data_IF_354223298872
#
_entry.id   IF_354223298872
#
_cell.length_a   1.000
_cell.length_b   1.000
_cell.length_c   1.000
_cell.angle_alpha   90.00
_cell.angle_beta   90.00
_cell.angle_gamma   90.00
#
_symmetry.space_group_name_H-M   'P 1'
#
loop_
_entity.id
_entity.type
_entity.pdbx_description
1 polymer ?
#
# COMPACT_ATOMS: atom_id res chain seq x y z
N UNK A 1 19.77 22.33 38.34
CA UNK A 1 18.59 22.00 37.80
C UNK A 1 18.36 21.45 36.56
N UNK A 2 20.05 20.98 36.27
CA UNK A 2 19.60 20.82 34.76
C UNK A 2 19.57 19.74 34.61
N UNK A 3 19.76 18.43 35.45
CA UNK A 3 20.42 16.97 35.18
C UNK A 3 19.24 15.92 35.07
N UNK A 4 17.84 16.26 36.21
CA UNK A 4 16.68 15.78 36.18
C UNK A 4 16.37 15.52 34.92
N UNK A 5 15.98 16.12 34.11
CA UNK A 5 15.07 16.62 32.87
C UNK A 5 15.58 15.38 31.94
N UNK A 6 17.00 15.45 31.82
CA UNK A 6 17.52 14.17 30.53
C UNK A 6 17.35 12.38 31.04
N UNK A 7 16.82 12.50 32.19
CA UNK A 7 16.70 10.67 32.17
C UNK A 7 15.61 10.41 31.90
N UNK A 8 14.16 11.17 32.18
CA UNK A 8 13.33 10.66 31.51
C UNK A 8 12.69 10.64 30.49
N UNK A 9 13.81 10.97 29.56
CA UNK A 9 13.18 10.74 28.15
C UNK A 9 13.65 9.27 27.40
N UNK A 10 14.76 8.53 28.23
CA UNK A 10 15.31 7.44 27.02
C UNK A 10 14.25 5.91 27.65
N UNK A 11 13.95 5.76 28.56
CA UNK A 11 13.13 4.77 28.20
C UNK A 11 11.98 4.35 27.43
N UNK A 12 11.10 4.91 27.32
CA UNK A 12 10.23 5.24 26.26
C UNK A 12 10.81 5.03 24.78
N UNK A 13 12.02 5.73 24.33
CA UNK A 13 12.37 5.34 23.05
C UNK A 13 12.61 4.01 22.64
N UNK A 14 13.88 3.38 23.82
CA UNK A 14 14.45 2.21 23.75
C UNK A 14 13.10 0.83 23.87
N UNK A 15 12.26 1.22 24.41
CA UNK A 15 11.58 0.28 24.54
C UNK A 15 10.50 0.00 23.24
N UNK A 16 10.03 0.73 22.92
CA UNK A 16 9.27 1.56 21.00
C UNK A 16 10.00 0.87 20.28
N UNK A 17 11.32 0.86 20.16
CA UNK A 17 12.45 0.79 19.26
C UNK A 17 12.49 -1.05 19.36
N UNK A 18 12.32 -1.17 20.23
CA UNK A 18 12.34 -2.98 20.95
C UNK A 18 11.59 -3.76 20.02
N UNK A 19 9.88 -3.19 21.01
CA UNK A 19 8.86 -3.17 19.95
C UNK A 19 9.07 -3.40 18.54
N UNK A 20 9.24 -2.58 18.20
CA UNK A 20 9.07 -2.49 16.49
C UNK A 20 10.04 -3.72 16.11
N UNK A 21 11.29 -3.52 16.22
CA UNK A 21 12.18 -4.25 15.79
C UNK A 21 11.81 -5.97 16.15
N UNK A 22 10.93 -6.18 17.14
CA UNK A 22 10.71 -7.71 17.24
C UNK A 22 9.41 -7.96 16.34
N UNK A 23 8.30 -7.00 16.13
CA UNK A 23 7.37 -6.95 15.09
C UNK A 23 8.08 -7.18 13.92
N UNK A 24 8.81 -6.51 13.74
CA UNK A 24 9.15 -6.17 12.18
C UNK A 24 10.04 -8.00 12.07
N UNK A 25 10.32 -8.20 12.54
CA UNK A 25 11.54 -9.89 12.88
C UNK A 25 10.50 -9.97 12.40
N UNK A 26 9.11 -10.06 13.20
CA UNK A 26 8.19 -11.72 12.77
C UNK A 26 7.66 -11.05 11.67
N UNK A 27 7.03 -10.01 11.40
CA UNK A 27 6.52 -10.09 10.42
C UNK A 27 7.12 -10.71 8.72
N UNK A 28 8.83 -10.29 8.97
CA UNK A 28 9.97 -10.67 7.91
C UNK A 28 9.52 -12.27 7.96
N UNK A 29 10.02 -12.75 9.45
CA UNK A 29 10.11 -14.52 9.49
C UNK A 29 8.66 -15.15 8.65
N UNK A 30 7.46 -14.40 9.15
CA UNK A 30 6.36 -14.94 8.58
C UNK A 30 5.92 -14.83 7.12
N UNK A 31 6.48 -13.99 6.41
CA UNK A 31 5.99 -13.49 4.92
C UNK A 31 7.57 -14.49 4.53
N UNK A 32 8.56 -14.67 4.87
CA UNK A 32 9.47 -15.61 4.21
C UNK A 32 8.92 -17.30 4.17
N UNK A 33 8.63 -17.41 5.16
CA UNK A 33 8.08 -19.05 5.47
C UNK A 33 6.96 -19.22 4.82
N UNK A 34 5.84 -18.02 4.76
CA UNK A 34 4.77 -18.10 3.95
C UNK A 34 4.97 -18.44 2.51
N UNK A 35 5.71 -17.74 2.15
CA UNK A 35 6.14 -17.36 1.04
C UNK A 35 7.17 -18.88 0.22
N UNK A 36 7.88 -19.41 1.48
CA UNK A 36 8.80 -20.42 0.97
C UNK A 36 8.27 -22.00 0.77
N UNK A 37 7.23 -22.41 2.00
CA UNK A 37 6.36 -23.30 2.23
C UNK A 37 5.34 -23.66 2.12
N UNK A 38 5.12 -22.32 1.85
CA UNK A 38 3.29 -22.37 1.61
C UNK A 38 2.71 -21.81 2.96
N UNK A 39 1.38 -20.80 2.53
CA UNK A 39 0.35 -19.94 3.57
C UNK A 39 -0.02 -21.03 4.63
N UNK A 40 -0.62 -22.31 4.39
CA UNK A 40 -1.36 -23.15 4.99
C UNK A 40 -0.53 -24.12 5.62
N UNK A 41 0.56 -24.68 5.16
CA UNK A 41 1.67 -25.26 5.92
C UNK A 41 2.05 -24.50 7.02
N UNK A 42 2.88 -23.41 7.01
CA UNK A 42 3.26 -22.88 8.23
C UNK A 42 2.17 -22.51 9.09
N UNK A 43 3.39 -22.73 10.45
CA UNK A 43 2.79 -22.71 11.77
C UNK A 43 3.18 -21.67 12.56
N UNK A 44 2.39 -20.66 13.90
CA UNK A 44 2.78 -20.00 14.07
C UNK A 44 3.99 -20.25 14.73
N UNK A 45 4.29 -21.61 15.23
CA UNK A 45 5.28 -22.01 16.48
C UNK A 45 6.52 -21.65 15.23
N UNK A 46 6.40 -22.33 14.06
CA UNK A 46 8.05 -22.38 13.00
C UNK A 46 8.17 -20.92 13.11
N UNK A 47 7.05 -19.68 12.87
CA UNK A 47 7.74 -18.16 12.63
C UNK A 47 7.88 -17.31 14.01
N UNK A 48 7.57 -18.38 15.17
CA UNK A 48 8.62 -17.77 16.37
C UNK A 48 9.43 -18.26 16.99
N UNK A 49 9.69 -19.39 16.48
CA UNK A 49 11.03 -20.27 16.34
C UNK A 49 12.64 -19.51 16.06
N UNK A 50 11.79 -18.84 14.35
CA UNK A 50 12.80 -18.64 13.77
C UNK A 50 13.13 -17.10 14.17
N UNK A 51 12.38 -16.79 15.37
CA UNK A 51 13.25 -15.55 15.97
C UNK A 51 13.36 -15.00 16.90
N UNK A 52 12.95 -16.62 17.70
CA UNK A 52 13.54 -17.01 19.07
C UNK A 52 12.47 -16.03 20.22
N UNK A 53 11.14 -16.07 20.20
CA UNK A 53 10.31 -15.54 20.71
C UNK A 53 9.17 -16.54 21.39
N UNK A 54 8.35 -16.27 22.04
CA UNK A 54 7.16 -17.08 22.45
C UNK A 54 5.65 -16.55 22.00
N UNK A 55 4.98 -17.84 20.88
CA UNK A 55 3.94 -17.48 20.26
C UNK A 55 2.51 -16.06 21.47
N UNK A 56 2.94 -16.44 22.47
CA UNK A 56 2.29 -15.25 23.33
C UNK A 56 3.20 -13.74 22.52
N UNK A 57 4.03 -13.72 22.29
CA UNK A 57 5.09 -12.27 21.66
C UNK A 57 4.02 -12.14 20.78
N UNK A 58 3.92 -13.32 19.49
CA UNK A 58 3.38 -13.33 18.38
C UNK A 58 1.81 -12.51 18.18
N UNK A 59 1.14 -12.94 19.34
CA UNK A 59 -0.14 -13.26 19.40
C UNK A 59 -0.30 -11.46 19.78
N UNK A 60 0.59 -10.89 20.55
CA UNK A 60 0.74 -9.76 21.01
C UNK A 60 0.71 -8.51 20.06
N UNK A 61 1.35 -8.66 18.81
CA UNK A 61 1.65 -8.42 17.26
C UNK A 61 0.43 -8.43 16.27
N UNK A 62 0.45 -9.87 16.05
CA UNK A 62 -0.84 -9.83 14.91
C UNK A 62 -1.91 -10.77 15.85
N UNK A 63 -3.31 -11.11 15.43
CA UNK A 63 -4.25 -11.61 16.07
C UNK A 63 -4.18 -13.03 15.27
N UNK A 64 -3.81 -12.88 13.69
CA UNK A 64 -3.49 -14.52 13.18
C UNK A 64 -2.88 -14.52 12.18
N UNK A 65 -2.30 -15.62 11.41
CA UNK A 65 -1.02 -15.33 10.44
C UNK A 65 -2.01 -14.44 9.03
N UNK A 66 -3.21 -14.68 9.39
CA UNK A 66 -4.21 -13.66 7.48
C UNK A 66 -3.26 -12.28 8.21
N UNK A 67 -3.41 -11.88 9.48
CA UNK A 67 -2.98 -10.29 9.87
C UNK A 67 -1.45 -10.03 9.53
N UNK A 68 -0.65 -10.87 9.74
CA UNK A 68 0.68 -10.49 9.86
C UNK A 68 0.57 -11.10 7.79
N UNK A 69 0.17 -11.36 7.09
CA UNK A 69 -0.03 -11.43 5.71
C UNK A 69 -0.73 -9.97 5.02
N UNK A 70 -1.03 -9.51 5.79
CA UNK A 70 -1.85 -7.97 5.11
C UNK A 70 -1.31 -7.08 6.01
N UNK A 71 -0.40 -7.42 6.86
CA UNK A 71 0.29 -5.49 7.93
C UNK A 71 0.93 -4.89 6.64
N UNK A 72 1.84 -5.53 5.85
CA UNK A 72 2.21 -4.17 4.84
C UNK A 72 1.18 -3.70 3.86
N UNK A 73 0.39 -4.06 3.56
CA UNK A 73 -0.90 -4.02 2.82
C UNK A 73 -1.40 -2.83 3.81
N UNK A 74 -1.64 -3.58 4.84
CA UNK A 74 -2.28 -1.97 5.98
C UNK A 74 -1.66 -1.05 6.25
N UNK A 75 -0.75 -0.73 6.18
CA UNK A 75 0.37 0.40 6.40
C UNK A 75 0.56 1.21 4.70
N UNK A 76 0.31 0.69 3.95
CA UNK A 76 0.00 1.24 2.74
C UNK A 76 -0.81 2.25 2.17
N UNK A 77 -2.20 1.16 3.28
CA UNK A 77 -3.44 1.75 2.57
C UNK A 77 -3.53 2.81 3.84
N UNK A 78 -3.64 2.71 4.72
CA UNK A 78 -3.05 3.54 6.01
C UNK A 78 -2.49 5.03 5.80
N UNK A 79 -1.11 4.83 5.31
CA UNK A 79 -0.71 6.17 4.67
C UNK A 79 -1.19 6.89 3.53
N UNK A 80 -2.35 5.99 2.51
CA UNK A 80 -2.84 7.01 1.40
C UNK A 80 -3.67 7.67 2.08
N UNK A 81 -4.31 6.78 3.09
CA UNK A 81 -5.72 7.69 3.53
C UNK A 81 -5.23 8.84 4.58
N UNK A 82 -4.65 8.51 4.84
CA UNK A 82 -3.72 10.03 5.50
C UNK A 82 -3.66 11.67 4.60
N UNK A 83 -2.60 10.28 3.84
CA UNK A 83 -2.22 11.53 2.66
C UNK A 83 -3.58 12.08 1.87
N UNK A 84 -4.51 11.21 1.56
CA UNK A 84 -5.68 11.55 1.06
C UNK A 84 -6.31 12.57 1.46
N UNK A 85 -6.29 12.35 3.33
CA UNK A 85 -7.18 13.24 4.15
C UNK A 85 -6.58 14.72 3.97
N UNK A 86 -5.59 14.79 3.86
CA UNK A 86 -4.52 15.62 3.99
C UNK A 86 -4.23 16.69 2.81
N UNK A 87 -4.92 16.34 1.44
CA UNK A 87 -4.81 16.68 0.63
C UNK A 87 -5.72 18.33 0.63
N UNK A 88 -5.21 19.51 -0.35
CA UNK A 88 -5.90 20.34 -0.49
C UNK A 88 -7.24 20.84 -0.78
N UNK A 89 -8.60 21.23 0.28
CA UNK A 89 -9.29 21.02 -0.69
C UNK A 89 -10.07 21.87 -2.05
N UNK A 90 -9.28 22.38 -2.50
CA UNK A 90 -9.29 23.03 -3.87
C UNK A 90 -8.88 21.55 -5.15
N UNK A 91 -8.12 20.81 -4.57
CA UNK A 91 -8.26 19.57 -5.44
C UNK A 91 -9.12 18.86 -5.81
N UNK A 92 -9.78 18.75 -7.47
CA UNK A 92 -10.29 17.45 -7.68
C UNK A 92 -9.98 16.48 -7.09
N UNK A 93 -11.49 15.65 -7.09
CA UNK A 93 -11.32 14.16 -5.96
C UNK A 93 -10.33 13.45 -7.07
N UNK A 94 -10.45 13.36 -8.21
CA UNK A 94 -9.47 12.33 -8.62
C UNK A 94 -8.00 12.52 -8.68
N UNK A 95 -7.70 14.01 -8.69
CA UNK A 95 -6.31 15.17 -8.90
C UNK A 95 -5.97 14.27 -6.93
N UNK A 96 -6.66 14.06 -6.33
CA UNK A 96 -6.52 13.96 -4.60
C UNK A 96 -5.98 12.94 -4.81
N UNK A 97 -6.87 11.70 -4.89
CA UNK A 97 -6.27 10.27 -5.29
C UNK A 97 -5.27 10.07 -5.61
N UNK A 98 -5.23 10.41 -7.35
CA UNK A 98 -4.08 10.64 -7.69
C UNK A 98 -2.43 10.91 -6.68
N UNK A 99 -2.61 11.99 -6.52
CA UNK A 99 -1.41 12.81 -5.54
C UNK A 99 -1.31 12.13 -4.68
N UNK A 100 -2.24 11.32 -3.68
CA UNK A 100 -1.88 10.83 -2.25
C UNK A 100 -1.25 9.74 -2.80
N UNK A 101 -1.87 8.84 -3.63
CA UNK A 101 -1.13 7.64 -4.11
C UNK A 101 0.37 7.77 -4.61
N UNK A 102 0.70 8.39 -5.41
CA UNK A 102 1.69 9.17 -5.87
C UNK A 102 2.46 9.27 -4.39
N UNK A 103 2.59 9.99 -3.74
CA UNK A 103 3.21 10.90 -2.54
C UNK A 103 3.56 9.50 -1.57
N UNK A 104 2.42 8.33 -1.70
CA UNK A 104 2.52 7.43 -0.81
C UNK A 104 3.82 6.14 -1.62
N UNK A 105 3.72 5.72 -2.53
CA UNK A 105 4.56 5.41 -3.00
C UNK A 105 6.38 5.79 -2.69
N UNK A 106 6.17 7.52 -3.06
CA UNK A 106 7.67 8.25 -2.68
C UNK A 106 7.98 7.65 -1.24
N UNK A 107 7.00 8.42 -0.33
CA UNK A 107 7.12 8.15 1.51
C UNK A 107 7.34 6.76 2.07
N UNK A 108 7.29 5.75 1.37
CA UNK A 108 7.07 4.58 2.39
C UNK A 108 7.44 3.46 1.73
N UNK A 109 8.33 3.76 0.51
CA UNK A 109 8.69 2.35 -0.25
C UNK A 109 10.46 2.18 0.57
N UNK A 110 11.02 3.51 1.08
CA UNK A 110 12.12 3.16 2.16
C UNK A 110 11.32 2.77 3.53
N UNK A 111 10.35 2.76 3.80
CA UNK A 111 10.21 1.91 5.42
C UNK A 111 9.38 1.04 4.82
N UNK A 112 9.17 0.41 3.80
CA UNK A 112 8.68 -1.00 3.73
C UNK A 112 9.80 -1.90 3.15
N UNK A 113 10.94 -1.61 2.25
CA UNK A 113 12.05 -2.29 2.59
C UNK A 113 13.35 -2.07 3.64
N UNK A 114 12.84 -1.21 4.68
CA UNK A 114 13.78 -1.60 6.08
C UNK A 114 13.04 -2.77 6.69
N UNK A 115 11.82 -3.41 6.81
CA UNK A 115 11.42 -4.15 6.86
C UNK A 115 11.26 -5.42 6.09
N UNK A 116 11.28 -5.27 4.78
CA UNK A 116 11.07 -6.52 4.03
C UNK A 116 11.21 -6.01 2.45
N UNK A 117 12.92 -7.07 2.04
CA UNK A 117 12.92 -6.69 0.43
C UNK A 117 11.58 -6.83 -0.34
N UNK A 118 11.77 -6.20 -1.53
CA UNK A 118 10.65 -5.28 -2.85
C UNK A 118 10.56 -7.33 -3.00
N UNK A 119 11.71 -8.21 -3.13
CA UNK A 119 11.51 -9.48 -3.62
C UNK A 119 10.75 -10.22 -2.73
N UNK A 120 10.74 -9.70 -1.54
CA UNK A 120 9.88 -10.71 -0.42
C UNK A 120 8.23 -10.26 -0.87
N UNK A 121 8.15 -9.30 -0.33
CA UNK A 121 7.13 -8.27 -1.01
C UNK A 121 6.08 -8.85 -1.96
N UNK A 122 7.05 -9.10 -3.52
CA UNK A 122 6.77 -9.29 -4.81
C UNK A 122 6.01 -10.97 -4.43
N UNK A 123 6.63 -11.64 -3.89
CA UNK A 123 6.49 -13.27 -3.74
C UNK A 123 5.25 -13.06 -2.75
N UNK A 124 4.66 -12.61 -1.94
CA UNK A 124 4.34 -12.37 -1.07
C UNK A 124 2.31 -11.91 -1.72
N UNK A 125 2.73 -11.04 -2.51
CA UNK A 125 1.71 -10.53 -3.79
C UNK A 125 1.01 -11.45 -4.20
N UNK A 126 2.08 -12.41 -4.38
CA UNK A 126 1.75 -13.35 -5.86
C UNK A 126 1.48 -14.93 -5.03
N UNK A 127 1.71 -14.84 -3.74
CA UNK A 127 1.02 -16.08 -2.65
C UNK A 127 -0.87 -15.53 -2.43
N UNK A 128 -0.71 -14.34 -2.04
CA UNK A 128 -2.18 -13.74 -1.83
C UNK A 128 -3.32 -14.15 -2.89
N UNK A 129 -2.69 -13.85 -4.20
CA UNK A 129 -3.07 -14.29 -5.66
C UNK A 129 -3.49 -15.44 -6.06
N UNK A 130 -2.69 -16.39 -5.57
CA UNK A 130 -2.73 -17.94 -5.62
C UNK A 130 -3.20 -18.74 -4.54
N UNK A 131 -3.34 -18.53 -3.68
CA UNK A 131 -3.96 -19.47 -2.37
C UNK A 131 -5.37 -18.48 -2.56
N UNK A 132 -6.81 -19.05 -2.49
CA UNK A 132 -8.10 -18.79 -2.37
C UNK A 132 -8.79 -18.00 -1.33
N UNK A 133 -8.03 -18.24 0.20
CA UNK A 133 -9.03 -17.97 1.25
C UNK A 133 -8.09 -16.46 1.75
N UNK A 134 -6.71 -16.14 1.28
CA UNK A 134 -5.77 -15.13 1.10
C UNK A 134 -6.71 -13.91 0.47
N UNK A 135 -6.88 -14.32 -1.49
CA UNK A 135 -7.59 -13.75 -2.20
C UNK A 135 -8.95 -13.21 -2.13
N UNK A 136 -9.63 -14.47 -0.84
CA UNK A 136 -10.95 -13.85 -0.63
C UNK A 136 -10.64 -12.89 0.65
N UNK A 137 -9.73 -12.71 1.21
CA UNK A 137 -9.88 -12.05 2.35
C UNK A 137 -9.32 -10.29 1.57
N UNK A 138 -8.55 -10.36 0.64
CA UNK A 138 -7.86 -9.32 0.41
C UNK A 138 -9.11 -8.82 -0.67
N UNK A 139 -9.97 -9.30 -1.95
CA UNK A 139 -11.35 -8.65 -2.07
C UNK A 139 -11.58 -8.39 -1.19
N UNK A 140 -12.05 -8.72 -0.06
CA UNK A 140 -13.35 -8.07 0.88
C UNK A 140 -12.91 -6.64 1.73
N UNK A 141 -11.23 -7.18 1.88
CA UNK A 141 -9.96 -5.98 2.70
C UNK A 141 -10.32 -4.44 1.52
N UNK A 142 -10.22 -4.72 0.22
CA UNK A 142 -10.30 -3.87 -0.78
C UNK A 142 -11.73 -3.24 -1.19
N UNK A 143 -12.61 -3.50 -0.88
CA UNK A 143 -14.23 -3.36 -0.86
C UNK A 143 -14.54 -2.26 0.63
N UNK A 144 -13.53 -2.58 1.58
CA UNK A 144 -13.62 -1.93 2.60
C UNK A 144 -12.96 -0.57 2.72
N UNK A 145 -11.90 -0.85 1.62
CA UNK A 145 -10.96 0.42 1.77
C UNK A 145 -11.68 1.01 0.10
N UNK A 146 -12.47 1.13 -0.27
CA UNK A 146 -13.07 1.50 -1.44
C UNK A 146 -13.99 1.79 -0.87
N UNK A 147 -14.57 1.67 0.24
CA UNK A 147 -15.60 2.36 1.05
C UNK A 147 -15.29 3.30 1.89
N UNK A 148 -14.24 3.46 2.38
CA UNK A 148 -13.48 4.14 3.29
C UNK A 148 -13.03 5.58 2.47
N UNK A 149 -12.36 5.41 1.46
CA UNK A 149 -11.84 6.53 -0.04
C UNK A 149 -12.94 6.98 -0.24
N UNK A 150 -14.24 6.70 -0.36
CA UNK A 150 -15.77 7.60 -1.08
C UNK A 150 -16.08 8.07 -0.16
N UNK A 151 -15.88 7.69 1.48
CA UNK A 151 -16.54 8.83 2.15
C UNK A 151 -15.60 9.80 2.71
N UNK A 152 -14.19 9.52 2.67
CA UNK A 152 -13.26 10.87 2.49
C UNK A 152 -14.00 11.55 1.60
N UNK A 153 -13.83 10.93 0.38
CA UNK A 153 -14.36 11.96 -1.02
C UNK A 153 -15.41 12.65 -0.49
N UNK A 154 -16.20 12.04 -0.33
CA UNK A 154 -17.85 12.86 0.09
C UNK A 154 -17.68 13.60 0.91
N UNK A 155 -16.67 13.63 1.83
CA UNK A 155 -16.98 14.57 3.06
C UNK A 155 -16.31 16.15 1.90
N UNK A 156 -14.83 15.65 1.59
CA UNK A 156 -14.41 16.47 1.24
C UNK A 156 -15.47 17.38 0.02
N UNK A 157 -15.75 17.10 -0.63
CA UNK A 157 -17.14 17.37 -1.26
C UNK A 157 -18.48 17.87 -0.77
N UNK A 158 -18.71 17.32 0.44
CA UNK A 158 -19.83 17.91 1.24
C UNK A 158 -21.20 17.01 0.57
N UNK A 159 -20.99 15.91 0.28
CA UNK A 159 -22.09 15.31 -1.03
C UNK A 159 -22.57 13.85 0.09
N UNK A 160 -23.79 13.55 0.28
CA UNK A 160 -24.09 12.34 0.68
C UNK A 160 -24.31 10.88 -0.18
N UNK A 161 -22.81 10.16 0.27
CA UNK A 161 -23.44 8.79 0.04
C UNK A 161 -24.43 7.71 -0.56
N UNK A 162 -25.70 8.91 0.25
CA UNK A 162 -26.90 7.58 -0.14
C UNK A 162 -27.43 7.83 -1.42
N UNK A 163 -27.23 9.54 -1.56
CA UNK A 163 -28.10 9.90 -2.97
C UNK A 163 -27.49 10.56 -3.84
N UNK A 164 -25.47 10.38 -3.71
CA UNK A 164 -24.55 10.83 -4.84
C UNK A 164 -24.27 9.82 -5.06
N UNK A 165 -24.22 9.15 -6.54
CA UNK A 165 -22.96 7.91 -6.64
C UNK A 165 -21.67 8.24 -7.16
N UNK A 166 -21.70 9.56 -7.27
CA UNK A 166 -19.97 10.19 -7.79
C UNK A 166 -18.98 9.72 -7.12
N UNK A 167 -18.86 9.49 -5.78
CA UNK A 167 -17.77 9.17 -4.94
C UNK A 167 -17.52 7.83 -5.30
N UNK A 168 -18.47 7.14 -4.74
CA UNK A 168 -18.09 5.56 -5.37
C UNK A 168 -17.53 5.19 -6.66
N UNK A 169 -18.56 5.87 -7.75
CA UNK A 169 -18.03 5.64 -9.40
C UNK A 169 -16.24 5.99 -9.37
N UNK A 170 -16.06 7.29 -9.01
CA UNK A 170 -14.57 8.12 -9.17
C UNK A 170 -13.74 7.22 -8.17
N UNK A 171 -14.12 6.33 -7.49
CA UNK A 171 -13.47 5.66 -6.04
C UNK A 171 -13.04 3.84 -7.02
N UNK A 172 -14.10 3.75 -7.69
CA UNK A 172 -14.12 2.09 -8.14
C UNK A 172 -13.60 2.25 -9.60
N UNK A 173 -13.42 3.43 -10.38
CA UNK A 173 -12.51 3.58 -11.50
C UNK A 173 -10.84 3.66 -11.35
N UNK A 174 -10.50 4.34 -10.03
CA UNK A 174 -9.36 4.45 -9.31
C UNK A 174 -8.74 3.57 -8.73
N UNK A 175 -9.35 2.50 -8.18
CA UNK A 175 -8.90 1.32 -7.70
C UNK A 175 -9.07 0.49 -8.75
N UNK A 176 -9.89 0.66 -10.06
CA UNK A 176 -9.35 -0.41 -11.21
C UNK A 176 -8.27 -0.16 -11.61
N UNK A 177 -7.73 0.87 -11.65
CA UNK A 177 -6.56 1.52 -12.43
C UNK A 177 -5.47 0.36 -11.30
N UNK A 178 -5.47 0.92 -9.72
CA UNK A 178 -4.56 0.28 -9.11
C UNK A 178 -4.64 -1.04 -8.85
N UNK A 179 -5.89 -1.96 -8.84
CA UNK A 179 -5.30 -3.29 -9.21
C UNK A 179 -5.05 -3.94 -10.65
N UNK A 180 -5.14 -3.52 -11.49
CA UNK A 180 -4.55 -3.63 -13.16
C UNK A 180 -2.91 -3.45 -12.68
N UNK A 181 -2.64 -2.27 -12.44
CA UNK A 181 -1.41 -1.63 -12.36
C UNK A 181 -0.03 -2.97 -11.23
N UNK A 182 -1.32 -2.73 -10.05
CA UNK A 182 -0.37 -4.06 -9.13
C UNK A 182 -0.07 -5.56 -9.63
N UNK A 183 -0.74 -5.90 -10.55
CA UNK A 183 -1.30 -7.29 -11.22
C UNK A 183 0.11 -7.13 -12.00
N UNK A 184 0.14 -6.34 -12.88
CA UNK A 184 1.41 -5.90 -14.20
C UNK A 184 2.53 -5.71 -13.41
N UNK A 185 2.37 -5.19 -12.40
CA UNK A 185 4.01 -4.83 -11.61
C UNK A 185 4.29 -5.90 -11.14
N UNK A 186 3.54 -7.34 -10.41
CA UNK A 186 3.54 -8.50 -9.78
C UNK A 186 4.32 -9.02 -10.58
N UNK A 187 4.08 -9.44 -12.01
CA UNK A 187 3.86 -10.10 -13.25
C UNK A 187 5.24 -9.21 -14.11
N UNK A 188 5.47 -8.53 -14.02
CA UNK A 188 6.91 -7.83 -14.72
C UNK A 188 8.61 -8.49 -14.37
N UNK A 189 9.14 -8.02 -15.12
CA UNK A 189 10.27 -8.46 -14.86
C UNK A 189 11.03 -7.14 -13.99
N UNK A 190 10.70 -5.93 -14.05
CA UNK A 190 10.98 -4.56 -13.17
C UNK A 190 10.17 -4.84 -11.68
N UNK A 191 10.61 -5.50 -10.98
CA UNK A 191 9.96 -5.20 -9.71
C UNK A 191 10.12 -3.79 -8.84
N UNK A 192 11.36 -2.91 -9.10
CA UNK A 192 11.36 -2.21 -8.39
C UNK A 192 10.14 -0.74 -7.99
N UNK A 193 9.97 -0.20 -7.19
CA UNK A 193 9.09 1.10 -6.54
C UNK A 193 8.80 2.38 -7.56
N UNK A 194 9.91 2.63 -8.65
CA UNK A 194 9.73 3.68 -9.57
C UNK A 194 8.96 2.97 -10.88
N UNK A 195 9.13 1.58 -11.47
CA UNK A 195 8.59 0.97 -12.24
C UNK A 195 6.60 1.11 -11.69
N UNK A 196 6.79 0.83 -10.54
CA UNK A 196 5.22 0.74 -10.25
C UNK A 196 4.98 2.21 -10.40
N UNK A 197 5.33 2.91 -9.23
CA UNK A 197 5.23 4.38 -9.99
C UNK A 197 4.65 4.60 -10.69
N UNK A 198 5.51 4.70 -11.76
CA UNK A 198 5.25 4.64 -13.60
C UNK A 198 4.08 4.59 -14.08
N UNK A 199 3.88 3.09 -13.64
CA UNK A 199 3.08 2.06 -14.30
C UNK A 199 1.66 2.93 -13.83
N UNK A 200 1.93 3.16 -12.69
CA UNK A 200 0.20 3.80 -11.78
C UNK A 200 0.54 5.18 -12.35
N UNK A 201 0.89 5.78 -12.95
CA UNK A 201 0.70 7.39 -13.38
C UNK A 201 0.59 7.40 -14.89
N UNK A 202 0.83 6.22 -15.59
CA UNK A 202 0.91 5.98 -17.02
C UNK A 202 -1.05 5.44 -17.34
N UNK A 203 -1.16 4.65 -16.30
CA UNK A 203 -2.82 4.14 -16.45
C UNK A 203 -3.48 5.03 -15.70
N UNK A 204 -3.15 5.62 -14.43
CA UNK A 204 -4.06 7.11 -13.91
C UNK A 204 -4.58 8.05 -15.08
N UNK A 205 -3.46 8.65 -16.01
CA UNK A 205 -3.32 9.37 -17.07
C UNK A 205 -4.13 9.03 -18.04
N UNK A 206 -4.51 7.39 -18.69
CA UNK A 206 -5.62 7.13 -19.55
C UNK A 206 -6.76 6.75 -19.16
N UNK A 207 -7.30 7.18 -17.75
CA UNK A 207 -8.41 6.59 -17.38
C UNK A 207 -9.33 7.95 -18.24
N UNK A 208 -8.90 9.34 -17.94
CA UNK A 208 -10.31 9.81 -18.38
C UNK A 208 -10.48 10.16 -20.10
N UNK A 209 -9.04 9.65 -20.93
CA UNK A 209 -9.26 8.99 -21.97
C UNK A 209 -9.41 8.17 -22.61
N UNK A 210 -9.85 7.06 -21.52
CA UNK A 210 -10.46 5.85 -22.17
C UNK A 210 -12.17 5.61 -21.70
N UNK A 211 -12.35 6.62 -20.91
CA UNK A 211 -13.93 6.83 -20.36
C UNK A 211 -14.49 7.78 -21.37
N UNK A 212 -13.96 8.57 -22.34
CA UNK A 212 -14.47 9.79 -23.41
C UNK A 212 -14.61 8.60 -24.28
N UNK A 213 -14.44 7.60 -25.22
CA UNK A 213 -14.72 6.52 -25.88
C UNK A 213 -14.02 6.90 -27.15
N UNK A 214 -13.09 7.83 -27.43
CA UNK A 214 -12.67 7.50 -28.41
C UNK A 214 -10.75 6.98 -28.66
N UNK A 215 -11.52 5.81 -29.18
CA UNK A 215 -10.44 4.58 -28.82
C UNK A 215 -9.94 4.64 -30.34
N UNK A 216 -10.19 5.51 -30.97
CA UNK A 216 -9.56 4.98 -32.78
C UNK A 216 -8.69 6.06 -32.84
N UNK A 217 -8.36 7.23 -31.97
CA UNK A 217 -7.12 7.97 -32.21
C UNK A 217 -6.17 7.37 -31.49
N UNK A 218 -5.20 7.40 -31.95
CA UNK A 218 -3.81 7.06 -31.39
C UNK A 218 -3.20 7.92 -30.38
N UNK A 219 -2.65 7.83 -29.20
CA UNK A 219 -3.02 8.24 -28.26
C UNK A 219 -1.26 9.34 -28.81
N UNK A 220 -1.14 10.01 -29.32
CA UNK A 220 0.65 10.59 -29.55
C UNK A 220 1.27 10.82 -28.31
N UNK A 221 2.44 9.87 -28.18
CA UNK A 221 3.14 9.90 -27.36
C UNK A 221 3.64 11.65 -26.53
N UNK A 222 3.39 12.09 -25.30
CA UNK A 222 4.23 13.25 -25.90
C UNK A 222 5.10 13.37 -26.01
N UNK A 223 5.43 14.45 -26.95
CA UNK A 223 6.47 14.81 -27.63
C UNK A 223 7.63 15.30 -26.27
N UNK A 224 8.87 14.64 -26.50
CA UNK A 224 9.42 14.93 -25.09
C UNK A 224 10.20 16.16 -25.61
N UNK A 225 10.05 17.27 -24.83
CA UNK A 225 10.48 18.85 -25.29
C UNK A 225 11.76 18.98 -25.46
N UNK A 226 12.58 19.45 -27.16
CA UNK A 226 13.58 19.32 -27.45
C UNK A 226 14.34 20.15 -26.25
N UNK A 227 15.37 19.73 -25.98
CA UNK A 227 16.76 20.61 -25.37
C UNK A 227 17.15 21.79 -25.75
N UNK A 228 16.98 22.83 -25.08
CA UNK A 228 17.57 23.92 -25.62
C UNK A 228 19.13 23.50 -26.08
N UNK A 229 18.80 24.58 -27.56
CA UNK A 229 20.33 24.65 -28.46
C UNK A 229 21.36 25.18 -27.04
N UNK A 230 22.22 24.98 -26.99
CA UNK A 230 23.83 25.36 -26.52
C UNK A 230 24.16 26.53 -27.68
N UNK A 231 23.64 27.67 -27.67
CA UNK A 231 24.71 28.81 -28.89
C UNK A 231 25.65 29.59 -27.79
#
# INVERSE_FOLDING_TARGET
MTDARRAAEQPTGLRERKKRHTRDALLHAALDLFTTQGYDATTIDEIVDAVEVSQRTFFRYFASKEEAVFSLQEMIESHFLSELRQRPAAEAPFEAMRSAVLCTWNSIGEAIEEIVTVELHMRTYRMIESTPCLLAAHLRRSFDLETEIAEVIAGREGLDMLTDPRPRVAVAAFSGVMRVTGQLWGQGRDTSMESLRTLTEDYLDQLAPALAGNWRTPVEPATATPAPSAG
#
